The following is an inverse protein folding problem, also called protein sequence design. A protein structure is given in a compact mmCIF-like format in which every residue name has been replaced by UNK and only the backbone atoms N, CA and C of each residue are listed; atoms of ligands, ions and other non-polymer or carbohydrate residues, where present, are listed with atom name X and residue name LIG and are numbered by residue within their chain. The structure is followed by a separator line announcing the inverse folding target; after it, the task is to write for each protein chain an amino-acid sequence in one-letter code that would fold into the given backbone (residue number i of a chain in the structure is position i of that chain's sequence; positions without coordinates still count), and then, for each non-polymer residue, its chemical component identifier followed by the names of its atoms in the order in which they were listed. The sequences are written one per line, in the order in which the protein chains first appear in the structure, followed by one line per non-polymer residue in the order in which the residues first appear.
data_IF_040896074926
#
_entry.id   IF_040896074926
#
_cell.length_a   1.000
_cell.length_b   1.000
_cell.length_c   1.000
_cell.angle_alpha   90.00
_cell.angle_beta   90.00
_cell.angle_gamma   90.00
#
_symmetry.space_group_name_H-M   'P 1'
#
loop_
_entity.id
_entity.type
_entity.pdbx_description
1 polymer ?
#
# COMPACT_ATOMS: atom_id res chain seq x y z
N UNK A 1 26.83 5.20 10.62
CA UNK A 1 26.06 4.53 11.34
C UNK A 1 24.64 5.15 10.79
N UNK A 2 23.78 4.23 10.18
CA UNK A 2 22.43 4.39 9.16
C UNK A 2 21.68 3.76 10.33
N UNK A 3 21.20 5.12 10.52
CA UNK A 3 19.67 5.42 11.62
C UNK A 3 18.92 4.77 10.48
N UNK A 4 18.85 3.34 10.84
CA UNK A 4 17.20 2.88 10.35
C UNK A 4 16.01 3.62 10.99
N UNK A 5 15.44 4.58 10.02
CA UNK A 5 13.98 5.04 10.72
C UNK A 5 13.01 4.46 10.20
N UNK A 6 12.02 3.94 10.83
CA UNK A 6 11.21 3.19 10.71
C UNK A 6 10.16 4.04 9.78
N UNK A 7 9.48 3.63 8.66
CA UNK A 7 8.33 4.67 7.87
C UNK A 7 7.40 5.05 8.66
N UNK A 8 7.07 3.89 9.41
CA UNK A 8 6.19 4.51 10.34
C UNK A 8 5.87 5.51 11.62
N UNK A 9 7.27 6.31 12.09
CA UNK A 9 7.39 7.11 13.07
C UNK A 9 7.77 8.70 11.95
N UNK A 10 7.19 8.71 10.57
CA UNK A 10 7.65 10.08 10.30
C UNK A 10 6.52 11.11 10.31
N UNK A 11 6.97 11.91 10.88
CA UNK A 11 5.55 12.92 10.66
C UNK A 11 5.66 13.96 9.45
N UNK A 12 4.62 13.18 9.35
CA UNK A 12 3.97 13.32 7.70
C UNK A 12 3.63 15.23 8.09
N UNK A 13 4.52 15.94 7.08
CA UNK A 13 3.96 17.35 7.12
C UNK A 13 3.14 17.11 5.77
N UNK A 14 2.14 18.30 6.40
CA UNK A 14 0.89 18.68 5.07
C UNK A 14 1.51 19.84 4.52
N UNK A 15 1.55 20.16 3.08
CA UNK A 15 1.73 21.95 2.36
C UNK A 15 -0.08 21.06 1.68
N UNK A 16 -0.68 22.37 1.92
CA UNK A 16 -1.81 22.62 0.54
C UNK A 16 -2.87 21.24 0.99
N UNK A 17 -3.14 20.82 2.30
CA UNK A 17 -3.39 19.32 2.36
C UNK A 17 -3.14 18.32 1.47
N UNK A 18 -1.65 18.42 0.82
CA UNK A 18 -0.71 17.20 0.52
C UNK A 18 0.12 16.95 0.92
N UNK A 19 0.49 15.65 1.43
CA UNK A 19 1.77 15.21 2.19
C UNK A 19 2.63 15.76 1.53
N UNK A 20 3.82 15.91 2.00
CA UNK A 20 5.04 16.69 1.82
C UNK A 20 6.40 16.43 2.54
N UNK A 21 7.54 16.30 2.23
CA UNK A 21 8.62 15.59 3.13
C UNK A 21 9.63 16.59 2.35
N UNK A 22 10.45 17.23 3.54
CA UNK A 22 11.34 17.88 2.95
C UNK A 22 12.96 17.32 2.56
N UNK A 23 13.96 18.26 1.58
CA UNK A 23 14.92 17.24 1.20
C UNK A 23 15.91 16.35 2.14
N UNK A 24 16.03 17.15 3.74
CA UNK A 24 16.76 16.04 4.41
C UNK A 24 15.97 15.04 4.76
N UNK A 25 15.04 14.96 4.97
CA UNK A 25 13.88 13.87 5.20
C UNK A 25 14.29 12.91 4.04
N UNK A 26 14.11 13.58 2.59
CA UNK A 26 13.94 12.90 1.58
C UNK A 26 15.64 11.79 1.51
N UNK A 27 16.99 13.09 1.78
CA UNK A 27 18.16 12.28 1.85
C UNK A 27 18.42 11.14 2.88
N UNK A 28 17.60 11.29 4.13
CA UNK A 28 17.71 10.26 4.95
C UNK A 28 16.62 9.06 4.99
N UNK A 29 16.07 8.92 4.04
CA UNK A 29 14.99 8.00 4.01
C UNK A 29 15.62 7.20 2.68
N UNK A 30 16.51 7.59 1.86
CA UNK A 30 17.13 7.21 0.68
C UNK A 30 18.35 6.96 0.90
N UNK A 31 18.91 6.75 2.12
CA UNK A 31 20.31 6.51 2.55
C UNK A 31 21.35 7.02 1.94
N UNK A 32 20.98 8.70 1.13
CA UNK A 32 21.98 9.38 0.27
C UNK A 32 22.28 10.79 1.65
N UNK A 33 23.06 11.57 0.33
CA UNK A 33 23.22 12.87 1.04
C UNK A 33 22.33 14.15 0.56
N UNK A 34 21.80 14.97 1.42
CA UNK A 34 21.01 16.45 1.02
C UNK A 34 21.36 16.87 -0.70
N UNK A 35 23.30 16.83 -0.83
CA UNK A 35 23.67 17.74 -2.01
C UNK A 35 23.34 16.58 -3.28
N UNK A 36 23.21 15.18 -3.01
CA UNK A 36 22.75 14.40 -4.27
C UNK A 36 21.17 14.45 -4.61
N UNK A 37 20.28 14.76 -3.75
CA UNK A 37 18.88 15.05 -3.92
C UNK A 37 18.96 16.53 -4.80
N UNK A 38 19.63 17.51 -4.16
CA UNK A 38 19.79 19.10 -4.89
C UNK A 38 20.34 18.80 -6.66
N UNK A 39 21.44 18.03 -6.37
CA UNK A 39 21.98 17.77 -7.72
C UNK A 39 21.09 17.24 -8.93
N UNK A 40 20.48 16.05 -8.39
CA UNK A 40 19.75 15.59 -8.95
C UNK A 40 17.90 16.37 -9.51
N UNK A 41 18.00 17.21 -8.70
CA UNK A 41 16.60 17.87 -9.54
C UNK A 41 17.24 18.96 -10.67
N UNK A 42 18.29 19.48 -9.97
CA UNK A 42 18.83 20.29 -10.91
C UNK A 42 19.36 19.87 -12.28
N UNK A 43 19.72 18.78 -12.44
CA UNK A 43 20.18 18.20 -13.74
C UNK A 43 18.86 17.59 -14.71
N UNK A 44 17.79 17.40 -13.75
CA UNK A 44 16.63 16.73 -14.48
C UNK A 44 15.70 18.06 -14.28
N UNK A 45 15.69 19.16 -13.71
CA UNK A 45 14.67 19.83 -14.00
C UNK A 45 13.11 20.27 -14.67
N UNK A 46 13.73 19.57 -16.08
CA UNK A 46 12.76 19.89 -17.08
C UNK A 46 11.70 18.14 -16.49
N UNK A 47 12.33 17.62 -16.06
CA UNK A 47 11.10 16.42 -15.82
C UNK A 47 10.20 16.98 -14.26
N UNK A 48 10.80 17.69 -13.36
CA UNK A 48 10.05 18.02 -12.23
C UNK A 48 9.03 19.58 -12.70
N UNK A 49 7.88 19.52 -12.02
CA UNK A 49 6.85 20.62 -12.15
C UNK A 49 6.43 20.91 -10.87
N UNK A 50 6.95 22.02 -10.48
CA UNK A 50 6.02 22.77 -9.09
C UNK A 50 4.44 22.63 -8.98
N UNK A 51 4.03 22.58 -7.79
CA UNK A 51 2.62 21.55 -7.45
C UNK A 51 2.30 20.61 -7.85
N UNK A 52 3.47 19.85 -8.62
CA UNK A 52 2.62 18.69 -9.23
C UNK A 52 4.17 17.28 -8.57
N UNK A 53 4.98 17.62 -8.39
CA UNK A 53 5.93 17.51 -7.87
C UNK A 53 6.92 17.64 -6.51
N UNK A 54 6.79 19.14 -6.41
CA UNK A 54 7.47 19.94 -5.33
C UNK A 54 6.84 21.47 -5.18
N UNK A 55 7.08 22.10 -3.92
CA UNK A 55 6.67 23.20 -3.67
C UNK A 55 7.83 23.89 -3.15
N UNK A 56 8.00 25.44 -3.76
CA UNK A 56 9.31 25.88 -3.17
C UNK A 56 8.40 26.84 -2.39
N UNK A 57 8.97 27.08 -1.05
CA UNK A 57 8.24 28.08 -0.54
C UNK A 57 9.67 29.17 -0.29
N UNK A 58 9.08 30.26 -0.15
CA UNK A 58 9.91 31.65 -0.20
C UNK A 58 9.24 32.52 0.81
N UNK A 59 9.85 33.80 1.08
CA UNK A 59 9.60 34.73 1.79
C UNK A 59 8.35 34.42 3.06
N UNK A 60 7.21 34.78 3.57
CA UNK A 60 6.00 34.62 4.12
C UNK A 60 5.56 32.87 4.53
N UNK A 61 5.07 32.77 3.12
CA UNK A 61 4.70 31.00 4.00
C UNK A 61 6.18 30.38 4.18
N UNK A 62 7.64 30.10 3.92
CA UNK A 62 8.64 29.90 4.62
C UNK A 62 8.76 30.09 5.90
N UNK A 63 8.59 31.51 6.52
CA UNK A 63 8.13 32.02 7.94
C UNK A 63 6.93 31.02 8.48
N UNK A 64 6.31 30.78 8.13
CA UNK A 64 5.03 29.94 8.72
C UNK A 64 5.11 29.04 8.82
N UNK A 65 5.53 28.17 7.74
CA UNK A 65 6.28 26.69 7.79
C UNK A 65 6.85 26.83 9.19
N UNK A 66 7.73 27.88 8.97
CA UNK A 66 9.25 26.90 10.41
C UNK A 66 8.54 27.28 11.59
N UNK A 67 7.50 28.05 11.61
CA UNK A 67 6.57 28.51 13.03
C UNK A 67 5.84 27.19 13.62
N UNK A 68 5.33 26.65 12.15
CA UNK A 68 4.50 25.14 12.59
C UNK A 68 5.46 23.84 13.08
N UNK A 69 6.72 24.03 12.11
CA UNK A 69 7.62 22.74 12.22
C UNK A 69 8.92 23.06 13.13
N UNK A 70 8.95 24.17 13.91
CA UNK A 70 9.30 24.68 14.95
C UNK A 70 8.80 23.68 16.40
N UNK A 71 7.59 23.13 16.69
CA UNK A 71 6.82 21.97 17.70
C UNK A 71 7.48 20.46 17.07
N UNK A 72 7.80 20.20 15.85
CA UNK A 72 7.54 18.96 15.96
C UNK A 72 9.17 18.99 15.57
N UNK A 73 10.01 17.69 16.38
CA UNK A 73 11.41 17.73 16.34
C UNK A 73 11.95 16.77 15.50
N UNK A 74 11.30 16.40 14.98
CA UNK A 74 11.51 15.28 13.62
C UNK A 74 12.34 15.99 12.43
N UNK A 75 12.15 17.35 12.22
CA UNK A 75 12.76 17.67 10.94
C UNK A 75 13.42 19.46 11.44
N UNK A 76 14.83 19.30 11.84
CA UNK A 76 15.75 20.12 11.93
C UNK A 76 15.86 21.11 10.23
N UNK A 77 14.96 22.10 9.82
CA UNK A 77 15.35 22.93 8.59
C UNK A 77 16.29 24.38 9.69
N UNK A 78 17.34 24.63 9.09
CA UNK A 78 18.02 25.70 9.39
C UNK A 78 17.28 26.96 9.21
N UNK A 79 17.79 28.09 9.97
CA UNK A 79 17.31 29.21 10.30
C UNK A 79 17.13 30.10 9.35
N UNK A 80 18.52 30.02 8.80
CA UNK A 80 18.45 30.97 7.74
C UNK A 80 18.48 30.90 6.35
N UNK A 81 17.71 30.16 5.65
CA UNK A 81 17.15 29.40 4.63
C UNK A 81 16.35 30.46 3.89
N UNK A 82 16.22 30.74 2.76
CA UNK A 82 15.42 31.89 2.22
C UNK A 82 14.69 30.98 1.07
N UNK A 83 15.04 29.82 0.57
CA UNK A 83 14.04 28.94 -0.04
C UNK A 83 14.01 27.34 0.84
N UNK A 84 12.58 26.97 0.76
CA UNK A 84 12.48 25.59 1.12
C UNK A 84 11.89 24.90 -0.14
N UNK A 85 12.49 23.51 -0.66
CA UNK A 85 11.76 22.66 -1.73
C UNK A 85 11.24 21.96 -0.46
N UNK A 86 9.67 21.71 -0.73
CA UNK A 86 8.98 20.32 -0.50
C UNK A 86 9.01 19.44 -1.35
N UNK A 87 8.61 18.49 -1.33
CA UNK A 87 8.31 16.91 -1.99
C UNK A 87 7.84 16.17 -1.90
N UNK A 88 6.67 16.47 -2.68
CA UNK A 88 5.33 15.48 -2.61
C UNK A 88 6.07 14.04 -2.85
N UNK A 89 4.72 12.84 -2.71
CA UNK A 89 5.08 11.51 -3.24
C UNK A 89 5.73 11.32 -4.12
N UNK A 90 4.88 11.67 -5.44
CA UNK A 90 5.54 12.03 -6.62
C UNK A 90 7.14 12.69 -7.31
N UNK A 91 7.22 13.48 -6.31
CA UNK A 91 8.45 14.01 -6.23
C UNK A 91 9.47 13.31 -5.91
N UNK A 92 9.19 12.54 -4.59
CA UNK A 92 10.18 11.56 -4.25
C UNK A 92 10.35 10.16 -4.66
N UNK A 93 9.23 10.04 -5.40
CA UNK A 93 9.28 8.75 -6.52
C UNK A 93 10.37 9.23 -7.58
N UNK A 94 9.90 10.07 -8.07
CA UNK A 94 11.23 10.60 -9.38
C UNK A 94 12.33 10.61 -9.12
N UNK A 95 12.81 10.91 -7.42
CA UNK A 95 14.22 10.99 -6.84
C UNK A 95 14.65 9.19 -7.03
N UNK A 96 13.81 8.64 -6.40
CA UNK A 96 14.27 7.33 -6.63
C UNK A 96 14.85 6.95 -7.35
N UNK A 97 14.04 7.14 -9.22
CA UNK A 97 14.19 6.39 -10.07
C UNK A 97 15.83 6.91 -10.69
N UNK A 98 16.35 7.73 -10.39
CA UNK A 98 17.97 8.05 -10.24
C UNK A 98 19.01 7.96 -9.19
N UNK A 99 18.52 7.07 -8.08
CA UNK A 99 19.20 6.94 -7.11
C UNK A 99 19.66 5.55 -7.01
N UNK A 100 20.63 5.15 -6.99
CA UNK A 100 21.37 3.61 -7.16
C UNK A 100 21.22 3.26 -5.52
N UNK A 101 20.64 4.06 -4.31
CA UNK A 101 20.46 3.21 -3.22
C UNK A 101 19.98 2.18 -3.08
N UNK A 102 20.04 0.89 -2.16
CA UNK A 102 19.47 0.11 -1.76
C UNK A 102 17.88 0.57 -1.18
N UNK A 103 17.59 1.59 -0.63
CA UNK A 103 16.05 2.37 -0.30
C UNK A 103 15.52 2.79 -1.23
N UNK A 104 16.35 3.08 -2.14
CA UNK A 104 15.73 3.74 -3.68
C UNK A 104 15.05 2.61 -4.22
N UNK A 105 15.88 1.46 -4.05
CA UNK A 105 15.61 0.13 -4.47
C UNK A 105 14.57 -0.48 -4.03
N UNK A 106 14.32 -0.38 -2.81
CA UNK A 106 13.38 -1.25 -2.28
C UNK A 106 11.72 -0.04 -2.50
N UNK A 107 12.07 0.93 -2.39
CA UNK A 107 10.71 2.11 -2.82
C UNK A 107 10.71 1.89 -4.28
N UNK A 108 11.36 1.33 -5.50
CA UNK A 108 10.46 0.98 -6.50
C UNK A 108 10.12 -0.14 -6.37
N UNK A 109 11.00 -1.27 -5.80
CA UNK A 109 9.85 -2.59 -5.65
C UNK A 109 8.22 -2.64 -4.77
N UNK A 110 8.33 -1.39 -3.83
CA UNK A 110 6.99 -1.29 -3.53
C UNK A 110 6.44 -0.64 -4.83
N UNK A 111 6.91 0.07 -5.49
CA UNK A 111 6.19 0.88 -6.49
C UNK A 111 5.58 -0.08 -7.59
N UNK A 112 6.39 -1.30 -7.61
CA UNK A 112 6.02 -2.11 -8.86
C UNK A 112 5.16 -3.23 -8.17
N UNK A 113 5.33 -3.85 -6.90
CA UNK A 113 4.52 -4.55 -5.98
C UNK A 113 2.72 -3.60 -6.36
N UNK A 114 2.78 -2.68 -5.88
CA UNK A 114 1.47 -1.81 -6.35
C UNK A 114 1.15 -1.88 -7.73
N UNK A 115 1.61 -1.44 -8.43
CA UNK A 115 1.34 -1.71 -9.76
C UNK A 115 0.87 -3.01 -10.51
N UNK A 116 1.90 -4.29 -10.34
CA UNK A 116 1.04 -5.09 -10.72
C UNK A 116 0.51 -6.10 -9.41
N UNK A 117 0.25 -5.64 -8.32
CA UNK A 117 -1.05 -6.67 -7.43
C UNK A 117 -1.88 -5.24 -7.02
N UNK A 118 -2.33 -5.13 -8.27
CA UNK A 118 -3.97 -4.26 -8.14
C UNK A 118 -4.76 -5.28 -7.66
N UNK A 119 -4.83 -5.79 -6.63
CA UNK A 119 -5.55 -6.30 -6.21
C UNK A 119 -7.22 -5.73 -6.61
N UNK A 120 -8.01 -6.05 -7.08
CA UNK A 120 -9.28 -5.64 -7.75
C UNK A 120 -9.88 -5.13 -5.34
N UNK A 121 -9.90 -4.15 -5.24
CA UNK A 121 -10.33 -3.71 -3.77
C UNK A 121 -11.32 -4.60 -3.50
N UNK A 122 -10.67 -5.95 -2.24
CA UNK A 122 -11.60 -6.67 -1.97
C UNK A 122 -12.45 -5.42 -1.11
N UNK A 123 -14.33 -5.72 -1.44
CA UNK A 123 -14.89 -4.89 -0.63
C UNK A 123 -14.39 -5.28 0.61
N UNK A 124 -14.16 -4.06 1.87
CA UNK A 124 -13.37 -4.27 3.14
C UNK A 124 -15.01 -4.74 3.46
N UNK A 125 -14.38 -6.30 4.05
CA UNK A 125 -16.02 -6.98 4.88
C UNK A 125 -16.02 -6.21 5.91
N UNK A 126 -17.30 -5.78 5.51
CA UNK A 126 -18.13 -4.68 6.66
C UNK A 126 -18.14 -6.10 7.82
N UNK A 127 -17.50 -5.96 8.82
CA UNK A 127 -17.41 -6.52 10.23
C UNK A 127 -19.18 -5.63 10.67
N UNK A 128 -20.15 -5.71 10.63
CA UNK A 128 -21.49 -5.44 11.35
C UNK A 128 -21.09 -6.22 12.34
N UNK A 129 -21.13 -5.04 13.89
CA UNK A 129 -21.47 -5.69 15.15
C UNK A 129 -22.30 -6.85 15.34
N UNK A 130 -22.13 -8.18 16.34
CA UNK A 130 -22.67 -9.25 16.09
C UNK A 130 -24.62 -8.78 16.62
N UNK A 131 -25.45 -8.69 15.54
CA UNK A 131 -27.00 -8.82 15.24
C UNK A 131 -26.77 -10.26 15.73
N UNK A 132 -27.19 -10.69 16.50
CA UNK A 132 -27.78 -12.21 16.60
C UNK A 132 -28.66 -12.85 15.69
N UNK A 133 -28.20 -13.10 14.75
CA UNK A 133 -29.31 -13.50 13.36
C UNK A 133 -29.54 -15.14 13.84
N UNK A 134 -30.56 -15.63 13.62
CA UNK A 134 -30.93 -17.01 13.80
C UNK A 134 -30.08 -17.32 12.77
N UNK A 135 -29.53 -18.52 13.08
CA UNK A 135 -28.67 -19.53 12.55
C UNK A 135 -28.86 -19.34 10.91
N UNK A 136 -28.04 -18.63 10.43
CA UNK A 136 -28.18 -18.87 8.71
C UNK A 136 -28.21 -20.11 7.94
N UNK A 137 -29.23 -20.18 7.29
CA UNK A 137 -29.63 -21.51 6.93
C UNK A 137 -29.26 -21.57 5.39
N UNK A 138 -28.93 -22.38 5.09
CA UNK A 138 -28.93 -22.94 3.60
C UNK A 138 -29.13 -23.75 2.97
N UNK A 139 -29.60 -24.12 1.55
CA UNK A 139 -30.30 -24.88 1.42
C UNK A 139 -29.74 -25.30 -0.09
N UNK A 140 -29.54 -26.62 -0.56
CA UNK A 140 -29.40 -26.95 -1.85
C UNK A 140 -30.88 -27.04 -2.75
N UNK A 141 -30.97 -26.79 -3.72
CA UNK A 141 -31.98 -27.12 -4.82
C UNK A 141 -31.76 -28.01 -6.15
N UNK A 142 -32.27 -29.32 -6.18
CA UNK A 142 -32.23 -29.95 -7.53
C UNK A 142 -33.01 -29.63 -8.37
N UNK A 143 -33.28 -29.53 -9.57
CA UNK A 143 -34.03 -29.39 -10.28
C UNK A 143 -33.87 -30.72 -11.03
N UNK A 144 -35.18 -31.61 -11.65
CA UNK A 144 -35.52 -32.18 -12.46
C UNK A 144 -35.48 -32.19 -13.76
N UNK A 145 -35.29 -33.26 -14.51
CA UNK A 145 -35.57 -32.40 -16.30
C UNK A 145 -36.74 -32.56 -16.11
N UNK A 146 -37.73 -33.37 -15.40
CA UNK A 146 -38.92 -33.62 -15.49
C UNK A 146 -40.00 -31.71 -15.04
N UNK A 147 -39.27 -31.38 -14.27
CA UNK A 147 -39.75 -30.11 -13.77
C UNK A 147 -39.80 -30.47 -12.23
N UNK A 148 -39.61 -30.98 -11.91
CA UNK A 148 -39.76 -31.47 -10.29
C UNK A 148 -38.50 -30.78 -9.61
N UNK A 149 -38.20 -29.82 -8.05
CA UNK A 149 -37.23 -29.33 -7.47
C UNK A 149 -37.83 -30.18 -6.12
N UNK A 150 -36.57 -30.69 -5.87
CA UNK A 150 -35.78 -30.88 -4.11
C UNK A 150 -34.88 -30.34 -3.35
N UNK A 151 -35.61 -29.74 -2.29
CA UNK A 151 -34.90 -28.71 -1.19
C UNK A 151 -34.08 -29.13 -0.31
N UNK A 152 -32.82 -29.35 0.59
CA UNK A 152 -32.24 -30.40 0.99
C UNK A 152 -31.39 -29.18 1.65
N UNK A 153 -31.71 -29.20 3.30
CA UNK A 153 -30.93 -27.80 4.07
C UNK A 153 -29.84 -28.76 4.10
N UNK A 154 -28.34 -27.40 3.89
CA UNK A 154 -27.50 -27.59 4.28
C UNK A 154 -26.58 -28.24 5.40
N UNK A 155 -25.86 -29.11 6.27
CA UNK A 155 -25.47 -29.18 7.19
C UNK A 155 -24.47 -27.63 7.67
N UNK A 156 -24.24 -27.44 9.15
CA UNK A 156 -23.63 -26.23 9.72
C UNK A 156 -21.81 -26.64 9.23
N UNK A 157 -21.45 -27.93 8.90
CA UNK A 157 -20.43 -28.54 8.83
C UNK A 157 -19.27 -27.90 7.60
N UNK A 158 -20.53 -27.45 6.52
CA UNK A 158 -20.29 -27.88 5.03
C UNK A 158 -19.91 -26.05 4.49
N UNK A 159 -19.04 -26.12 4.07
CA UNK A 159 -18.42 -25.02 3.52
C UNK A 159 -18.78 -25.01 1.65
N UNK A 160 -19.26 -24.14 1.44
CA UNK A 160 -19.62 -23.74 0.11
C UNK A 160 -18.75 -22.98 -0.39
N UNK A 161 -17.76 -22.60 -1.59
CA UNK A 161 -17.54 -21.43 -2.01
C UNK A 161 -17.56 -22.00 -3.74
N UNK A 162 -16.92 -20.73 -4.36
CA UNK A 162 -16.63 -21.10 -6.02
C UNK A 162 -15.56 -22.15 -5.93
N UNK A 163 -15.71 -22.93 -6.51
CA UNK A 163 -14.32 -23.50 -7.01
C UNK A 163 -12.67 -22.46 -7.32
N UNK A 164 -13.02 -21.51 -8.04
CA UNK A 164 -11.48 -20.53 -8.52
C UNK A 164 -11.70 -19.66 -6.87
N UNK A 165 -12.10 -19.22 -6.47
CA UNK A 165 -11.66 -18.92 -5.21
C UNK A 165 -11.18 -19.35 -4.18
N UNK A 166 -11.55 -20.65 -3.68
CA UNK A 166 -11.08 -21.86 -3.12
C UNK A 166 -9.54 -22.23 -3.85
N UNK A 167 -9.44 -22.59 -4.68
CA UNK A 167 -8.13 -22.52 -5.77
C UNK A 167 -7.15 -21.73 -5.18
N UNK A 168 -7.83 -20.52 -6.02
CA UNK A 168 -6.73 -18.64 -5.49
C UNK A 168 -6.54 -19.03 -3.88
N UNK A 169 -7.38 -19.12 -3.29
CA UNK A 169 -7.29 -19.10 -2.03
C UNK A 169 -6.13 -20.07 -1.00
N UNK A 170 -6.46 -21.50 -1.04
CA UNK A 170 -5.13 -22.15 -0.92
C UNK A 170 -4.05 -22.28 -1.69
N UNK A 171 -4.07 -21.92 -2.77
CA UNK A 171 -2.87 -21.59 -3.62
C UNK A 171 -1.86 -20.57 -2.65
N UNK A 172 -2.90 -18.92 -2.07
CA UNK A 172 -2.17 -18.80 -1.39
C UNK A 172 -1.37 -19.01 -0.30
N UNK A 173 -2.15 -20.05 0.13
CA UNK A 173 -1.80 -20.19 1.77
C UNK A 173 -0.27 -21.59 1.40
N UNK A 174 -0.13 -22.28 0.30
CA UNK A 174 0.91 -22.91 -0.14
C UNK A 174 0.60 -24.26 0.20
N UNK A 175 0.18 -24.97 0.70
CA UNK A 175 0.12 -26.06 0.88
C UNK A 175 -1.86 -26.95 0.81
N UNK A 176 -2.08 -28.14 0.57
CA UNK A 176 -3.22 -28.31 0.65
C UNK A 176 -2.91 -29.71 1.24
N UNK A 177 -3.59 -30.25 2.49
CA UNK A 177 -3.40 -31.51 2.76
C UNK A 177 -4.35 -32.15 2.74
N UNK A 178 -4.81 -33.33 1.65
CA UNK A 178 -5.92 -33.84 1.42
C UNK A 178 -5.13 -35.40 2.27
N UNK A 179 -5.77 -36.46 3.03
CA UNK A 179 -5.91 -37.67 2.97
C UNK A 179 -5.95 -38.75 1.56
N UNK A 180 -4.84 -39.75 1.55
CA UNK A 180 -4.17 -40.11 0.14
C UNK A 180 -5.80 -41.16 0.40
N UNK A 181 -6.40 -41.91 1.14
CA UNK A 181 -7.50 -42.81 0.45
C UNK A 181 -8.54 -41.79 0.01
N UNK A 182 -8.99 -40.05 0.36
CA UNK A 182 -9.96 -39.21 -0.14
C UNK A 182 -9.63 -38.85 -2.07
N UNK A 183 -8.25 -39.19 -1.79
CA UNK A 183 -7.57 -38.42 -3.14
C UNK A 183 -7.96 -39.67 -3.98
N UNK A 184 -7.66 -40.93 -3.77
CA UNK A 184 -8.43 -42.44 -4.77
C UNK A 184 -9.67 -42.37 -5.25
N UNK A 185 -10.45 -42.19 -4.22
CA UNK A 185 -11.99 -42.17 -4.42
C UNK A 185 -12.05 -41.34 -5.93
N UNK A 186 -11.37 -39.82 -5.67
CA UNK A 186 -12.02 -38.58 -6.36
C UNK A 186 -11.12 -38.60 -7.63
N UNK A 187 -10.20 -39.25 -8.36
CA UNK A 187 -9.55 -39.75 -9.21
C UNK A 187 -10.25 -40.89 -10.00
N UNK A 188 -10.14 -41.46 -9.45
CA UNK A 188 -11.12 -43.21 -9.62
C UNK A 188 -12.72 -42.65 -11.21
N UNK A 189 -12.81 -41.39 -10.46
CA UNK A 189 -14.55 -41.21 -11.35
C UNK A 189 -14.51 -40.15 -11.91
N UNK A 190 -12.86 -39.88 -12.60
CA UNK A 190 -12.61 -38.74 -13.62
C UNK A 190 -12.13 -40.16 -15.35
#
# INVERSE_FOLDING_TARGET
MTTQISVESISLTTHQNIPVITTELLAQLYGTEVIRIQQNHARNAERFIEGKHFFKLVGQELRELKHRLSLSESVKIARNVRSLILWTERGAARHAKMLETDQAWEVFERLEDCYFSQKQPVPARQTHPAIPFPKERRFIVTVSPDGTADTQPLPDDVFIGKVSSILSDLRQMGWIIIKRDRLVETLATW
#
